data_IF_796137243250
#
_entry.id   IF_796137243250
#
_cell.length_a   1.000
_cell.length_b   1.000
_cell.length_c   1.000
_cell.angle_alpha   90.00
_cell.angle_beta   90.00
_cell.angle_gamma   90.00
#
_symmetry.space_group_name_H-M   'P 1'
#
loop_
_entity.id
_entity.type
_entity.pdbx_description
1 polymer ?
#
# COMPACT_ATOMS: atom_id res chain seq x y z
N UNK A 1 13.30 56.16 -5.52
CA UNK A 1 12.05 55.80 -6.39
C UNK A 1 11.64 54.43 -6.62
N UNK A 2 11.85 53.65 -5.87
CA UNK A 2 10.60 53.20 -4.79
C UNK A 2 9.35 52.58 -5.71
N UNK A 3 9.60 50.88 -5.68
CA UNK A 3 8.71 50.21 -5.90
C UNK A 3 8.53 48.89 -5.30
N UNK A 4 8.56 48.74 -4.31
CA UNK A 4 9.04 47.49 -3.44
C UNK A 4 7.46 46.75 -3.57
N UNK A 5 6.93 45.89 -4.20
CA UNK A 5 5.83 45.14 -4.43
C UNK A 5 5.77 44.25 -3.28
N UNK A 6 4.48 44.99 -2.36
CA UNK A 6 4.75 43.78 -1.47
C UNK A 6 3.81 43.03 -2.28
N UNK A 7 4.10 41.83 -2.11
CA UNK A 7 3.28 40.51 -1.95
C UNK A 7 2.23 40.17 -0.70
N UNK A 8 0.99 40.53 -0.73
CA UNK A 8 0.74 40.47 0.57
C UNK A 8 0.17 38.80 0.18
N UNK A 9 1.26 38.00 0.87
CA UNK A 9 1.06 36.17 1.17
C UNK A 9 -0.30 36.33 2.50
N UNK A 10 -1.49 36.76 2.48
CA UNK A 10 -2.18 36.49 3.46
C UNK A 10 -3.49 35.63 3.23
N UNK A 11 -4.02 35.48 1.92
CA UNK A 11 -5.41 35.29 1.63
C UNK A 11 -5.53 33.66 1.46
N UNK A 12 -4.88 32.77 1.31
CA UNK A 12 -5.04 31.55 0.64
C UNK A 12 -5.54 30.51 1.58
N UNK A 13 -5.28 30.64 2.84
CA UNK A 13 -5.29 29.75 3.94
C UNK A 13 -6.29 29.15 4.40
N UNK A 14 -7.59 29.88 4.23
CA UNK A 14 -8.52 29.13 4.50
C UNK A 14 -9.43 28.10 3.84
N UNK A 15 -11.00 27.55 4.78
CA UNK A 15 -11.15 26.57 3.84
C UNK A 15 -11.73 26.58 2.44
N UNK A 16 -12.18 27.75 2.14
CA UNK A 16 -12.40 28.37 0.81
C UNK A 16 -11.04 28.34 -0.27
N UNK A 17 -9.79 28.70 -0.15
CA UNK A 17 -8.88 29.02 -0.52
C UNK A 17 -8.15 27.48 -1.05
N UNK A 18 -8.04 26.72 0.19
CA UNK A 18 -7.44 25.23 -0.07
C UNK A 18 -8.89 24.59 -1.36
N UNK A 19 -10.12 24.69 -1.09
CA UNK A 19 -11.46 23.68 -1.88
C UNK A 19 -10.78 24.66 -3.30
N UNK A 20 -10.86 25.74 -3.74
CA UNK A 20 -10.55 26.41 -5.37
C UNK A 20 -9.35 26.20 -5.71
N UNK A 21 -8.23 25.85 -4.91
CA UNK A 21 -7.00 25.10 -5.31
C UNK A 21 -6.57 23.67 -5.52
N UNK A 22 -6.99 23.21 -4.80
CA UNK A 22 -7.74 21.72 -5.35
C UNK A 22 -8.43 21.52 -6.43
N UNK A 23 -9.66 22.15 -6.56
CA UNK A 23 -10.68 22.03 -8.12
C UNK A 23 -9.81 22.97 -8.83
N UNK A 24 -8.84 23.71 -8.54
CA UNK A 24 -7.79 24.09 -10.08
C UNK A 24 -6.78 22.41 -10.38
N UNK A 25 -6.43 22.41 -9.11
CA UNK A 25 -5.31 20.85 -9.60
C UNK A 25 -6.02 20.10 -10.23
N UNK A 26 -7.64 19.73 -9.83
CA UNK A 26 -7.77 18.26 -10.54
C UNK A 26 -8.35 18.95 -12.42
N UNK A 27 -8.47 20.07 -12.52
CA UNK A 27 -9.40 20.75 -13.71
C UNK A 27 -8.13 20.87 -14.52
N UNK A 28 -6.71 20.73 -14.65
CA UNK A 28 -5.26 20.40 -14.69
C UNK A 28 -5.22 19.22 -15.93
N UNK A 29 -5.50 19.35 -16.78
CA UNK A 29 -5.20 18.12 -17.71
C UNK A 29 -3.53 18.11 -17.94
N UNK A 30 -2.62 19.12 -17.86
CA UNK A 30 -1.24 19.15 -18.11
C UNK A 30 -0.67 18.36 -16.76
N UNK A 31 -1.32 18.50 -15.62
CA UNK A 31 -0.82 17.32 -14.34
C UNK A 31 -1.56 16.18 -14.55
N UNK A 32 -1.44 15.09 -14.95
CA UNK A 32 -2.24 14.16 -14.52
C UNK A 32 -1.41 13.09 -14.09
N UNK A 33 -1.59 11.59 -13.43
CA UNK A 33 -0.48 10.52 -12.79
C UNK A 33 0.18 10.79 -11.82
N UNK A 34 0.94 10.54 -11.44
CA UNK A 34 1.96 10.90 -10.18
C UNK A 34 2.54 12.06 -10.38
N UNK A 35 2.54 13.49 -11.02
CA UNK A 35 2.70 14.85 -10.81
C UNK A 35 1.51 15.21 -9.98
N UNK A 36 0.20 14.99 -10.19
CA UNK A 36 -1.44 15.43 -9.73
C UNK A 36 -0.95 14.72 -8.50
N UNK A 37 -1.15 13.30 -8.28
CA UNK A 37 -0.88 13.20 -6.79
C UNK A 37 0.13 13.59 -5.88
N UNK A 38 0.66 13.84 -5.90
CA UNK A 38 2.01 14.75 -5.39
C UNK A 38 1.44 15.76 -5.18
N UNK A 39 1.40 16.89 -6.05
CA UNK A 39 0.43 18.43 -6.23
C UNK A 39 -0.55 18.30 -5.05
N UNK A 40 -1.46 17.01 -5.50
CA UNK A 40 -2.56 17.16 -4.25
C UNK A 40 -2.27 17.09 -3.01
N UNK A 41 -1.33 15.87 -2.87
CA UNK A 41 -0.56 15.64 -1.29
C UNK A 41 0.15 17.02 -0.65
N UNK A 42 1.10 17.47 -1.48
CA UNK A 42 1.32 18.92 -1.05
C UNK A 42 0.27 19.71 -0.72
N UNK A 43 -0.45 20.21 -1.80
CA UNK A 43 -1.45 20.86 -1.28
C UNK A 43 -2.61 20.98 0.07
N UNK A 44 -2.92 19.41 -0.06
CA UNK A 44 -3.40 19.40 2.11
C UNK A 44 -2.42 19.24 2.53
N UNK A 45 -0.89 19.17 2.60
CA UNK A 45 -0.01 19.25 3.77
C UNK A 45 0.03 20.26 4.24
N UNK A 46 0.29 21.03 3.28
CA UNK A 46 0.35 23.18 3.46
C UNK A 46 -0.91 23.35 4.48
N UNK A 47 -2.13 22.85 4.00
CA UNK A 47 -3.63 23.13 4.53
C UNK A 47 -3.73 23.00 5.99
N UNK A 48 -3.60 21.03 5.94
CA UNK A 48 -3.69 20.79 6.96
C UNK A 48 -2.35 21.37 8.49
N UNK A 49 -1.38 21.63 7.61
CA UNK A 49 -0.27 22.19 8.41
C UNK A 49 -0.56 23.92 9.25
N UNK A 50 -0.98 24.50 8.18
CA UNK A 50 -1.99 25.48 8.84
C UNK A 50 -2.99 25.14 9.96
N UNK A 51 -3.94 24.67 9.80
CA UNK A 51 -4.66 24.43 10.33
C UNK A 51 -4.49 23.47 11.83
N UNK A 52 -3.42 22.86 11.63
CA UNK A 52 -2.80 22.06 13.12
C UNK A 52 -2.02 23.18 13.46
N UNK A 53 -0.79 23.74 13.10
CA UNK A 53 -0.01 25.10 13.63
C UNK A 53 -1.10 26.19 14.35
N UNK A 54 -2.30 26.87 13.91
CA UNK A 54 -2.97 27.85 14.52
C UNK A 54 -3.54 27.21 15.81
N UNK A 55 -4.09 26.24 15.47
CA UNK A 55 -4.71 25.33 16.74
C UNK A 55 -3.54 24.90 17.83
N UNK A 56 -2.65 24.38 17.51
CA UNK A 56 -2.03 23.86 18.16
C UNK A 56 -1.26 25.28 19.30
N UNK A 57 -1.10 26.24 18.62
CA UNK A 57 -0.38 27.19 19.82
C UNK A 57 -1.69 27.97 19.81
N UNK A 58 -3.01 27.98 19.82
CA UNK A 58 -4.12 28.81 20.66
C UNK A 58 -4.23 27.77 21.50
N UNK A 59 -4.46 26.43 21.83
CA UNK A 59 -4.57 25.74 22.82
C UNK A 59 -3.62 25.44 23.68
N UNK A 60 -2.11 26.00 23.46
CA UNK A 60 -1.15 25.80 23.96
C UNK A 60 -0.46 24.51 24.07
N UNK A 61 -0.65 23.50 23.11
CA UNK A 61 -0.80 22.52 23.48
C UNK A 61 0.95 22.07 22.69
N UNK A 62 1.50 21.60 23.08
CA UNK A 62 3.06 21.22 22.98
C UNK A 62 3.53 19.56 22.58
N UNK A 63 4.50 18.60 21.95
CA UNK A 63 4.28 17.51 22.18
C UNK A 63 3.10 16.78 21.44
N UNK A 64 2.24 17.41 20.36
CA UNK A 64 1.94 16.63 19.26
C UNK A 64 1.92 17.14 18.03
N UNK A 65 1.62 16.04 17.25
CA UNK A 65 1.54 15.73 15.78
C UNK A 65 0.46 15.51 14.84
N UNK A 66 0.69 15.89 13.76
CA UNK A 66 -0.14 15.23 12.66
C UNK A 66 0.25 14.57 11.86
N UNK A 67 0.03 13.40 11.46
CA UNK A 67 0.69 12.12 10.35
C UNK A 67 -0.63 11.97 9.53
N UNK A 68 0.05 11.66 8.35
CA UNK A 68 -0.90 11.09 7.57
C UNK A 68 -0.11 9.79 7.31
N UNK A 69 -1.12 8.56 7.03
CA UNK A 69 -0.83 7.46 6.76
C UNK A 69 -1.36 6.60 5.73
N UNK A 70 -1.27 5.35 5.50
CA UNK A 70 -1.55 4.65 4.20
C UNK A 70 -1.32 5.49 3.07
N UNK A 71 -2.09 5.36 1.94
CA UNK A 71 -2.13 5.94 0.60
C UNK A 71 -1.76 7.46 0.89
N UNK A 72 -2.17 8.17 1.25
CA UNK A 72 -1.79 9.65 1.93
C UNK A 72 -0.30 9.86 2.81
N UNK A 73 0.22 8.99 3.25
CA UNK A 73 0.92 9.08 4.02
C UNK A 73 2.25 8.62 2.35
N UNK A 74 1.95 8.29 1.65
CA UNK A 74 2.98 7.86 0.11
C UNK A 74 3.19 8.77 -0.51
N UNK A 75 2.33 10.12 -0.16
CA UNK A 75 2.22 10.96 -0.85
C UNK A 75 1.54 10.87 -2.57
N UNK A 76 0.64 9.80 -2.44
CA UNK A 76 -0.31 9.46 -3.88
C UNK A 76 -1.67 9.66 -3.39
N UNK A 77 -2.10 10.67 -3.25
CA UNK A 77 -3.52 11.20 -2.91
C UNK A 77 -3.97 11.05 -4.01
N UNK A 78 -5.18 9.87 -4.61
CA UNK A 78 -6.01 10.10 -5.79
C UNK A 78 -6.94 11.48 -5.42
N UNK A 79 -7.66 11.44 -6.63
CA UNK A 79 -8.71 12.65 -6.70
C UNK A 79 -9.66 12.43 -5.65
N UNK A 80 -10.27 11.69 -4.98
CA UNK A 80 -11.50 11.49 -4.57
C UNK A 80 -11.29 10.35 -3.51
N UNK A 81 -9.87 10.07 -3.21
CA UNK A 81 -9.31 9.34 -2.39
C UNK A 81 -9.69 9.64 -0.67
N UNK A 82 -10.08 9.55 0.63
CA UNK A 82 -9.97 9.31 1.57
C UNK A 82 -8.52 10.14 2.23
N UNK A 83 -8.53 10.82 3.21
CA UNK A 83 -7.76 11.38 4.04
C UNK A 83 -7.67 10.64 5.32
N UNK A 84 -6.56 9.81 5.58
CA UNK A 84 -5.82 9.00 6.19
C UNK A 84 -5.01 9.61 7.23
N UNK A 85 -5.90 10.14 8.36
CA UNK A 85 -4.83 10.99 9.40
C UNK A 85 -4.48 10.43 11.11
N UNK A 86 -3.34 10.50 11.52
CA UNK A 86 -3.32 10.28 13.06
C UNK A 86 -2.83 11.34 13.65
N UNK A 87 -3.90 12.10 14.63
CA UNK A 87 -3.34 13.16 15.44
C UNK A 87 -2.38 12.43 16.52
N UNK A 88 -1.45 12.38 16.60
CA UNK A 88 -0.06 11.73 17.38
C UNK A 88 0.24 12.89 19.11
N UNK A 89 -0.23 12.33 20.22
CA UNK A 89 0.63 13.26 21.30
C UNK A 89 1.15 12.67 22.39
N UNK A 90 2.06 13.13 23.65
CA UNK A 90 2.80 12.11 24.19
C UNK A 90 1.82 12.13 25.69
N UNK A 91 0.50 12.78 25.79
CA UNK A 91 0.10 12.97 26.80
C UNK A 91 0.30 13.57 28.03
N UNK A 92 0.99 14.88 27.12
CA UNK A 92 1.73 15.89 28.18
C UNK A 92 0.19 17.20 28.80
N UNK A 93 -0.67 17.02 26.84
CA UNK A 93 -1.56 18.01 26.81
C UNK A 93 -2.39 17.71 27.76
N UNK A 94 -3.65 18.62 28.43
CA UNK A 94 -4.56 18.66 28.76
C UNK A 94 -6.04 17.97 27.91
N UNK A 95 -6.63 17.17 28.10
CA UNK A 95 -7.46 16.37 27.51
C UNK A 95 -8.62 17.22 26.77
N UNK A 96 -8.66 18.41 27.74
CA UNK A 96 -9.89 19.45 26.39
C UNK A 96 -8.67 20.31 25.33
N UNK A 97 -7.53 20.88 25.67
CA UNK A 97 -6.84 21.37 25.13
C UNK A 97 -6.52 20.35 23.83
N UNK A 98 -6.17 19.21 23.71
CA UNK A 98 -6.21 18.17 23.08
C UNK A 98 -7.71 18.05 21.93
N UNK A 99 -8.38 17.71 22.76
CA UNK A 99 -9.86 18.02 21.68
C UNK A 99 -9.88 19.21 21.08
N UNK A 100 -9.66 20.14 21.64
CA UNK A 100 -10.01 21.51 20.91
C UNK A 100 -8.98 21.45 19.77
N UNK A 101 -7.39 21.22 19.52
CA UNK A 101 -6.58 20.81 18.37
C UNK A 101 -7.19 19.67 17.64
N UNK A 102 -7.90 18.66 18.28
CA UNK A 102 -8.63 17.95 17.07
C UNK A 102 -9.46 18.26 16.34
N UNK A 103 -10.25 18.92 16.67
CA UNK A 103 -11.83 19.72 16.18
C UNK A 103 -11.56 20.90 15.31
N UNK A 104 -10.32 21.45 15.92
CA UNK A 104 -9.88 22.18 14.96
C UNK A 104 -9.43 21.86 13.32
N UNK A 105 -9.13 20.85 13.22
CA UNK A 105 -8.15 20.10 11.91
C UNK A 105 -9.27 19.17 11.15
N UNK A 106 -9.95 18.37 12.37
CA UNK A 106 -11.30 17.68 11.24
C UNK A 106 -12.27 18.59 10.89
N UNK A 107 -13.49 19.29 11.89
CA UNK A 107 -14.20 19.78 11.31
C UNK A 107 -14.02 20.29 9.89
N UNK A 108 -13.05 20.95 9.65
CA UNK A 108 -12.98 22.10 8.56
C UNK A 108 -12.79 20.93 7.01
N UNK A 109 -12.18 19.30 7.46
CA UNK A 109 -12.12 18.27 6.18
C UNK A 109 -13.24 18.02 6.59
N UNK A 110 -14.34 17.79 7.27
CA UNK A 110 -15.74 17.54 6.92
C UNK A 110 -16.46 18.98 6.27
N UNK A 111 -16.08 19.81 6.86
CA UNK A 111 -17.08 20.65 5.64
C UNK A 111 -16.93 21.01 5.02
N UNK A 112 -16.06 20.49 3.92
CA UNK A 112 -15.24 20.56 2.62
C UNK A 112 -15.66 19.38 1.90
N UNK A 113 -16.59 18.69 2.33
CA UNK A 113 -17.12 17.38 2.31
C UNK A 113 -16.17 16.20 1.67
N UNK A 114 -14.46 16.21 2.11
CA UNK A 114 -13.81 15.63 2.19
C UNK A 114 -13.75 13.88 3.37
N UNK A 115 -13.67 12.94 2.84
CA UNK A 115 -13.79 11.70 3.36
C UNK A 115 -12.41 11.66 3.94
N UNK A 116 -12.40 11.31 5.53
CA UNK A 116 -11.67 11.61 6.73
C UNK A 116 -12.18 10.24 6.94
N UNK A 117 -10.73 9.05 7.42
CA UNK A 117 -9.87 8.37 8.18
C UNK A 117 -9.36 9.21 9.34
N UNK A 118 -9.95 8.83 10.21
CA UNK A 118 -8.77 9.92 11.29
C UNK A 118 -8.80 8.84 12.96
N UNK A 119 -7.52 8.97 13.47
CA UNK A 119 -7.52 8.90 15.06
C UNK A 119 -6.67 9.68 16.09
N UNK A 120 -7.01 9.63 17.28
CA UNK A 120 -5.48 10.37 18.16
C UNK A 120 -5.41 9.49 18.80
N UNK A 121 -4.51 9.27 19.48
CA UNK A 121 -3.50 8.18 19.84
C UNK A 121 -2.24 8.84 20.73
N UNK A 122 -1.93 8.05 21.60
CA UNK A 122 0.12 8.19 21.84
C UNK A 122 0.15 7.30 20.86
N UNK A 123 1.64 7.58 21.32
CA UNK A 123 2.49 5.86 20.19
C UNK A 123 2.67 4.83 21.03
N UNK A 124 2.20 4.55 22.53
CA UNK A 124 2.00 2.72 23.53
C UNK A 124 0.52 2.54 22.80
N UNK A 125 -0.79 3.69 22.89
CA UNK A 125 -1.69 3.28 21.94
C UNK A 125 -1.55 2.69 20.66
N UNK A 126 -0.62 3.42 19.70
CA UNK A 126 -0.76 3.64 18.64
C UNK A 126 -0.28 2.31 18.21
N UNK A 127 0.85 1.92 18.70
CA UNK A 127 1.46 0.23 18.62
C UNK A 127 1.07 -0.38 19.14
N UNK A 128 -0.14 -0.64 20.20
CA UNK A 128 -1.31 -1.37 21.13
C UNK A 128 -2.17 -1.80 19.37
N UNK A 129 -2.99 -0.84 18.92
CA UNK A 129 -3.83 -0.79 18.06
C UNK A 129 -2.80 -1.65 16.69
N UNK A 130 -1.70 -1.18 16.44
CA UNK A 130 -1.21 -2.07 15.54
C UNK A 130 -0.53 -3.68 15.73
N UNK A 131 -0.90 -3.70 17.04
CA UNK A 131 -0.40 -5.23 17.49
C UNK A 131 -1.60 -5.97 17.60
N UNK A 132 -3.02 -5.28 17.37
CA UNK A 132 -3.88 -5.57 17.68
C UNK A 132 -4.65 -6.09 16.46
N UNK A 133 -4.13 -5.27 15.13
CA UNK A 133 -4.77 -5.13 13.63
C UNK A 133 -4.02 -5.00 13.00
N UNK A 134 -3.69 -5.87 11.97
CA UNK A 134 -2.78 -6.04 10.75
C UNK A 134 -2.99 -5.11 10.04
N UNK A 135 -4.22 -4.42 9.63
CA UNK A 135 -4.52 -3.48 8.52
C UNK A 135 -4.20 -1.77 9.35
N UNK A 136 -4.15 -2.04 10.89
CA UNK A 136 -3.68 -0.47 11.22
C UNK A 136 -2.26 -0.30 11.60
N UNK A 137 -1.66 -1.77 11.61
CA UNK A 137 -0.09 -2.55 11.15
C UNK A 137 0.23 -1.72 9.99
N UNK A 138 -0.16 -2.40 8.98
CA UNK A 138 0.37 -1.33 7.43
C UNK A 138 -0.10 -0.60 7.05
N UNK A 139 -1.24 0.33 7.85
CA UNK A 139 -1.19 1.73 7.57
C UNK A 139 0.11 2.38 8.27
N UNK A 140 0.43 2.21 9.05
CA UNK A 140 1.50 3.20 9.98
C UNK A 140 2.99 2.60 9.88
N UNK A 141 3.05 1.48 8.90
CA UNK A 141 4.18 1.37 7.80
C UNK A 141 4.51 2.58 7.30
N UNK A 142 3.48 2.84 6.43
CA UNK A 142 3.61 4.68 5.85
C UNK A 142 3.15 5.99 6.38
N UNK A 143 3.47 5.79 7.70
CA UNK A 143 2.85 6.86 8.75
C UNK A 143 3.95 7.90 8.27
N UNK A 144 3.71 9.12 7.76
CA UNK A 144 4.49 10.53 7.13
C UNK A 144 4.33 11.82 8.32
N UNK A 145 5.05 12.35 8.81
CA UNK A 145 4.52 13.85 8.94
C UNK A 145 4.24 14.76 8.32
N UNK A 146 2.87 14.99 9.08
CA UNK A 146 2.60 16.39 8.26
C UNK A 146 2.56 17.49 9.03
N UNK A 147 2.47 17.72 10.31
CA UNK A 147 3.02 18.81 11.07
C UNK A 147 3.44 18.39 12.50
N UNK A 148 3.80 19.60 13.31
CA UNK A 148 3.88 19.04 14.88
C UNK A 148 5.31 18.68 15.09
N UNK A 149 5.57 17.50 16.68
CA UNK A 149 6.30 17.26 16.84
C UNK A 149 7.41 15.98 15.99
N UNK A 150 8.02 16.35 14.56
CA UNK A 150 9.00 15.14 14.44
C UNK A 150 9.37 14.03 14.61
N UNK A 151 9.95 14.49 16.05
CA UNK A 151 10.70 13.42 16.86
C UNK A 151 9.72 12.55 17.13
N UNK A 152 8.64 13.17 17.69
CA UNK A 152 7.46 12.11 18.44
C UNK A 152 7.51 11.02 17.21
N UNK A 153 6.92 11.52 16.03
CA UNK A 153 6.56 10.75 14.45
C UNK A 153 7.75 9.53 14.53
N UNK A 154 9.20 10.38 14.30
CA UNK A 154 10.25 9.70 13.96
C UNK A 154 10.35 8.56 15.17
N UNK A 155 9.97 8.63 16.70
CA UNK A 155 10.00 7.73 17.64
C UNK A 155 8.98 6.12 17.22
N UNK A 156 7.98 6.84 16.78
CA UNK A 156 6.73 5.74 16.22
C UNK A 156 6.80 5.10 15.49
N UNK A 157 7.23 5.80 14.59
CA UNK A 157 7.85 5.46 12.92
C UNK A 157 8.88 3.88 13.06
N UNK A 158 10.12 4.44 13.91
CA UNK A 158 11.23 3.65 14.27
C UNK A 158 10.07 2.18 14.99
N UNK A 159 9.54 2.71 16.07
CA UNK A 159 8.71 1.53 16.86
C UNK A 159 8.11 0.51 15.86
N UNK A 160 7.08 1.03 14.96
CA UNK A 160 6.22 0.13 13.90
C UNK A 160 7.08 -0.97 13.47
N UNK A 161 8.25 -0.26 12.80
CA UNK A 161 8.61 -1.27 11.55
C UNK A 161 9.35 -1.95 12.51
N UNK A 162 9.90 -1.71 13.48
CA UNK A 162 11.12 -2.21 14.46
C UNK A 162 10.12 -3.73 15.10
N UNK A 163 8.68 -3.83 15.26
CA UNK A 163 7.49 -4.53 15.30
C UNK A 163 7.25 -5.16 14.35
N UNK A 164 6.65 -4.56 13.46
CA UNK A 164 6.50 -5.34 11.83
C UNK A 164 7.60 -6.09 11.68
N UNK A 165 8.96 -5.88 11.80
CA UNK A 165 10.22 -6.80 11.51
C UNK A 165 10.18 -8.28 12.31
N UNK A 166 10.40 -7.78 13.39
CA UNK A 166 10.24 -8.68 14.85
C UNK A 166 9.16 -9.67 14.47
N UNK A 167 7.27 -9.18 14.14
CA UNK A 167 6.60 -10.12 14.34
C UNK A 167 6.05 -10.53 13.07
N UNK A 168 7.06 -10.46 11.79
CA UNK A 168 7.25 -11.12 10.61
C UNK A 168 7.12 -12.37 10.19
N UNK A 169 7.76 -13.44 11.12
CA UNK A 169 7.19 -14.86 10.98
C UNK A 169 5.84 -15.08 11.64
N UNK A 170 4.57 -14.23 12.21
CA UNK A 170 3.71 -14.31 12.71
C UNK A 170 2.37 -13.51 11.60
N UNK A 171 2.78 -12.34 11.24
CA UNK A 171 2.20 -11.33 10.77
C UNK A 171 2.25 -11.93 8.57
N UNK A 172 3.41 -11.68 8.50
CA UNK A 172 2.90 -12.68 7.33
C UNK A 172 2.17 -13.55 6.59
N UNK A 173 2.31 -14.47 7.34
CA UNK A 173 1.19 -15.60 7.26
C UNK A 173 -0.45 -15.12 7.21
N UNK A 174 -0.45 -14.23 8.55
CA UNK A 174 -2.12 -14.02 8.48
C UNK A 174 -1.99 -12.43 7.26
N UNK A 175 -1.28 -11.93 6.90
CA UNK A 175 -1.37 -11.19 5.57
C UNK A 175 -1.20 -11.73 4.43
N UNK A 176 -1.06 -12.70 4.23
CA UNK A 176 -0.72 -13.34 3.04
C UNK A 176 -2.43 -13.98 3.04
N UNK A 177 -2.95 -14.50 4.06
CA UNK A 177 -4.41 -15.29 4.22
C UNK A 177 -5.34 -14.15 4.02
N UNK A 178 -5.17 -13.01 4.48
CA UNK A 178 -6.07 -11.97 4.17
C UNK A 178 -6.35 -11.41 2.57
N UNK A 179 -4.97 -11.88 2.12
CA UNK A 179 -4.42 -11.67 0.46
C UNK A 179 -5.20 -12.35 -0.71
N UNK A 180 -5.53 -13.63 0.03
CA UNK A 180 -6.37 -14.60 -0.11
C UNK A 180 -7.91 -14.88 -0.31
N UNK A 181 -7.70 -14.70 1.32
CA UNK A 181 -9.23 -14.15 1.10
C UNK A 181 -10.28 -13.33 0.36
N UNK A 182 -9.06 -12.35 0.20
CA UNK A 182 -9.60 -10.97 -0.22
C UNK A 182 -9.62 -10.79 -2.16
N UNK A 183 -8.55 -12.02 -2.75
CA UNK A 183 -9.02 -12.41 -4.27
C UNK A 183 -9.78 -13.61 -4.00
N UNK A 184 -10.14 -14.84 -3.43
CA UNK A 184 -11.29 -15.30 -3.61
C UNK A 184 -13.10 -14.48 -3.77
N UNK A 185 -12.85 -13.69 -2.88
CA UNK A 185 -14.12 -12.79 -2.87
C UNK A 185 -14.33 -11.64 -3.80
N UNK A 186 -12.88 -11.51 -4.34
CA UNK A 186 -13.16 -10.06 -5.50
C UNK A 186 -12.75 -10.62 -6.93
N UNK A 187 -12.46 -11.81 -7.35
CA UNK A 187 -11.45 -12.44 -7.90
C UNK A 187 -10.01 -11.78 -8.29
N UNK A 188 -9.88 -12.32 -9.85
CA UNK A 188 -8.68 -12.03 -10.34
C UNK A 188 -8.83 -10.25 -11.50
N UNK A 189 -8.23 -9.65 -11.49
CA UNK A 189 -8.43 -8.46 -11.69
C UNK A 189 -7.96 -8.92 -13.41
N UNK A 190 -7.32 -9.20 -13.67
CA UNK A 190 -6.77 -9.55 -15.40
C UNK A 190 -7.87 -10.27 -16.21
N UNK A 191 -8.81 -11.34 -15.58
CA UNK A 191 -9.86 -11.72 -15.81
C UNK A 191 -11.44 -11.02 -16.01
N UNK A 192 -11.20 -10.44 -15.21
CA UNK A 192 -12.99 -9.27 -15.17
C UNK A 192 -13.06 -8.40 -16.07
N UNK A 193 -14.41 -8.55 -16.29
CA UNK A 193 -14.81 -7.38 -17.38
C UNK A 193 -15.22 -5.96 -16.82
N UNK A 194 -15.48 -5.81 -15.55
CA UNK A 194 -15.51 -4.59 -14.74
C UNK A 194 -14.54 -5.03 -13.29
N UNK A 195 -13.19 -4.72 -13.23
CA UNK A 195 -12.07 -5.34 -12.17
C UNK A 195 -12.08 -3.41 -11.67
N UNK A 196 -12.36 -4.35 -10.17
CA UNK A 196 -11.71 -3.54 -8.88
C UNK A 196 -10.31 -3.34 -8.79
N UNK A 197 -9.60 -2.31 -9.34
CA UNK A 197 -8.64 -1.34 -9.62
C UNK A 197 -7.89 -1.74 -7.76
N UNK A 198 -8.40 -1.81 -7.06
CA UNK A 198 -7.86 -1.81 -5.62
C UNK A 198 -7.44 -3.32 -4.70
N UNK A 199 -8.92 -3.43 -4.54
CA UNK A 199 -8.96 -5.06 -4.05
C UNK A 199 -8.86 -5.99 -4.60
N UNK A 200 -9.22 -6.26 -6.12
CA UNK A 200 -8.86 -7.49 -6.90
C UNK A 200 -7.87 -7.77 -6.72
N UNK A 201 -7.18 -9.07 -7.00
CA UNK A 201 -5.97 -9.72 -7.04
C UNK A 201 -5.33 -9.64 -8.23
N UNK A 202 -3.96 -8.90 -8.21
CA UNK A 202 -3.04 -7.85 -9.18
C UNK A 202 -3.27 -6.70 -8.88
N UNK A 203 -4.33 -5.84 -8.27
CA UNK A 203 -5.03 -4.84 -8.05
C UNK A 203 -3.36 -4.27 -7.09
N UNK A 204 -3.98 -2.23 -6.52
CA UNK A 204 -3.05 -2.08 -5.76
C UNK A 204 -2.74 -2.51 -4.30
N UNK A 205 -3.71 -3.46 -3.79
CA UNK A 205 -3.83 -3.51 -2.20
C UNK A 205 -2.77 -4.83 -2.02
N UNK A 206 -2.51 -5.61 -3.47
CA UNK A 206 -1.42 -7.14 -3.84
C UNK A 206 -0.19 -6.04 -3.50
N UNK A 207 0.00 -4.36 -4.66
CA UNK A 207 1.06 -3.79 -4.28
C UNK A 207 1.26 -3.53 -2.98
N UNK A 208 0.45 -3.13 -2.29
CA UNK A 208 0.89 -2.58 -0.92
C UNK A 208 1.20 -3.50 0.04
N UNK A 209 0.44 -4.54 -0.16
CA UNK A 209 1.02 -6.17 0.22
C UNK A 209 2.58 -6.31 -0.15
N UNK A 210 2.86 -6.42 -1.02
CA UNK A 210 4.51 -6.52 -1.10
C UNK A 210 5.15 -5.25 -1.18
N UNK A 211 5.05 -4.33 -0.46
CA UNK A 211 5.67 -3.24 0.04
C UNK A 211 6.01 -3.58 1.65
N UNK A 212 4.86 -4.12 2.55
CA UNK A 212 5.31 -4.53 3.63
C UNK A 212 6.05 -5.96 3.72
N UNK A 213 5.91 -6.50 3.03
CA UNK A 213 6.77 -7.43 2.75
C UNK A 213 8.10 -7.10 2.63
N UNK A 214 8.73 -6.10 1.35
CA UNK A 214 9.52 -5.41 1.41
C UNK A 214 10.60 -4.73 2.64
N UNK A 215 9.44 -4.24 3.47
CA UNK A 215 9.79 -3.62 4.83
C UNK A 215 10.26 -5.03 5.58
N UNK A 216 9.51 -6.18 6.05
CA UNK A 216 10.03 -6.89 6.81
C UNK A 216 11.37 -7.50 6.86
N UNK A 217 11.84 -7.68 5.35
CA UNK A 217 13.05 -7.44 5.44
C UNK A 217 13.29 -9.35 5.12
N UNK A 218 12.32 -10.02 4.82
CA UNK A 218 11.82 -11.32 4.87
C UNK A 218 12.06 -11.99 3.25
N UNK A 219 11.32 -10.72 2.42
CA UNK A 219 11.65 -11.35 0.71
C UNK A 219 11.37 -10.04 -0.16
N UNK A 220 11.88 -9.79 -1.32
CA UNK A 220 11.34 -8.83 -1.63
C UNK A 220 10.86 -9.18 -2.96
N UNK A 221 10.07 -7.84 -3.91
CA UNK A 221 9.66 -8.32 -5.34
C UNK A 221 10.25 -8.53 -6.39
N UNK A 222 9.84 -8.73 -7.24
CA UNK A 222 10.51 -8.82 -8.76
C UNK A 222 10.24 -6.90 -9.17
N UNK A 223 11.15 -6.77 -9.54
CA UNK A 223 11.39 -4.98 -9.44
C UNK A 223 11.03 -4.82 -10.69
N UNK A 224 11.35 -5.69 -11.67
CA UNK A 224 11.05 -5.51 -13.45
C UNK A 224 9.49 -5.11 -13.55
N UNK A 225 9.00 -4.07 -14.19
CA UNK A 225 7.73 -3.88 -14.64
C UNK A 225 6.78 -3.58 -13.81
N UNK A 226 6.77 -3.91 -12.37
CA UNK A 226 5.99 -3.43 -10.73
C UNK A 226 6.03 -2.15 -10.88
N UNK A 227 6.70 -1.11 -10.75
CA UNK A 227 6.60 -0.37 -10.59
C UNK A 227 5.66 0.71 -11.55
N UNK A 228 5.74 0.30 -12.68
CA UNK A 228 4.81 0.87 -13.84
C UNK A 228 3.87 0.26 -13.70
N UNK A 229 3.54 -1.07 -13.54
CA UNK A 229 2.14 -1.66 -13.75
C UNK A 229 1.24 -0.80 -12.64
N UNK A 230 1.85 -0.31 -11.34
CA UNK A 230 1.26 -0.27 -10.10
C UNK A 230 0.81 1.92 -10.81
N UNK A 231 1.47 2.54 -11.34
CA UNK A 231 1.40 3.67 -12.09
C UNK A 231 0.04 3.16 -12.66
N UNK A 232 0.17 2.41 -13.71
CA UNK A 232 -0.77 2.10 -14.90
C UNK A 232 -2.24 1.78 -13.90
N UNK A 233 -2.20 1.01 -13.14
CA UNK A 233 -3.63 1.00 -11.68
C UNK A 233 -3.83 2.56 -11.33
N UNK A 234 -3.00 2.93 -10.74
CA UNK A 234 -2.85 4.19 -9.92
C UNK A 234 -3.80 5.25 -10.80
N UNK A 235 -3.04 5.75 -12.03
CA UNK A 235 -3.48 6.24 -13.28
C UNK A 235 -4.67 6.14 -13.79
N UNK A 236 -4.81 5.04 -13.79
CA UNK A 236 -6.55 4.22 -14.43
C UNK A 236 -7.69 4.55 -13.37
N UNK A 237 -6.96 4.44 -12.05
CA UNK A 237 -8.00 4.75 -10.94
C UNK A 237 -8.12 6.02 -10.92
N UNK A 238 -7.11 7.31 -10.88
CA UNK A 238 -7.57 9.09 -10.88
C UNK A 238 -8.47 8.79 -11.80
N UNK A 239 -7.89 8.55 -13.41
CA UNK A 239 -9.33 8.91 -14.31
C UNK A 239 -10.30 8.68 -14.14
N UNK A 240 -10.67 7.20 -13.51
CA UNK A 240 -11.94 6.98 -12.85
C UNK A 240 -12.84 7.43 -12.04
N UNK A 241 -11.78 8.26 -11.21
CA UNK A 241 -12.38 9.13 -10.55
C UNK A 241 -12.87 10.25 -10.92
N UNK A 242 -12.16 11.22 -11.48
CA UNK A 242 -11.75 12.17 -12.29
C UNK A 242 -13.36 12.30 -13.28
N UNK A 243 -13.30 10.94 -13.96
CA UNK A 243 -14.84 10.74 -14.87
C UNK A 243 -15.98 10.72 -14.10
N UNK A 244 -16.01 9.75 -13.17
CA UNK A 244 -17.20 9.44 -12.16
C UNK A 244 -17.84 10.25 -10.92
N UNK A 245 -16.60 11.28 -11.06
CA UNK A 245 -16.83 12.17 -9.63
C UNK A 245 -16.96 11.56 -8.20
N UNK A 246 -16.76 9.97 -7.83
CA UNK A 246 -16.67 9.04 -7.11
C UNK A 246 -15.31 8.86 -6.44
N UNK A 247 -15.33 8.46 -5.53
CA UNK A 247 -14.35 7.54 -4.62
C UNK A 247 -14.51 6.01 -5.25
N UNK A 248 -14.49 5.53 -6.30
CA UNK A 248 -14.82 4.48 -7.12
C UNK A 248 -13.55 3.33 -7.48
N UNK A 249 -13.62 1.97 -7.03
CA UNK A 249 -12.40 1.65 -7.42
C UNK A 249 -13.02 0.60 -8.51
N UNK A 250 -14.13 0.17 -8.63
CA UNK A 250 -14.48 -0.33 -10.15
C UNK A 250 -14.44 -0.04 -11.47
N UNK A 251 -13.57 -0.31 -12.00
CA UNK A 251 -13.77 0.16 -13.67
C UNK A 251 -14.79 -0.43 -14.13
N UNK A 252 -16.17 -0.15 -14.25
CA UNK A 252 -17.48 -0.59 -14.85
C UNK A 252 -17.81 -0.37 -16.08
N UNK A 253 -18.55 -1.12 -17.06
CA UNK A 253 -18.17 -1.11 -18.00
C UNK A 253 -19.16 0.05 -19.02
N UNK A 254 -19.69 0.44 -18.71
CA UNK A 254 -20.15 2.21 -19.14
C UNK A 254 -19.22 3.07 -18.99
N UNK A 255 -18.12 3.07 -18.21
CA UNK A 255 -17.05 4.02 -17.58
C UNK A 255 -15.98 3.76 -18.58
N UNK A 256 -15.73 2.71 -19.11
CA UNK A 256 -14.56 2.50 -19.82
C UNK A 256 -14.31 2.98 -20.90
N UNK A 257 -14.54 3.61 -21.62
CA UNK A 257 -14.69 4.49 -23.04
C UNK A 257 -14.25 5.97 -22.87
N UNK A 258 -14.94 6.32 -21.48
CA UNK A 258 -14.60 7.93 -21.04
C UNK A 258 -13.05 7.67 -20.09
N UNK A 259 -12.59 6.57 -19.61
CA UNK A 259 -11.58 6.70 -18.86
C UNK A 259 -10.12 6.21 -19.62
N UNK A 260 -10.60 5.68 -20.70
CA UNK A 260 -9.85 5.48 -21.87
C UNK A 260 -9.63 6.70 -22.30
N UNK A 261 -10.50 7.45 -22.87
CA UNK A 261 -10.57 8.51 -23.34
C UNK A 261 -9.42 9.60 -22.76
N UNK A 262 -10.11 9.62 -21.00
CA UNK A 262 -9.36 10.99 -19.75
C UNK A 262 -7.73 10.08 -20.23
N UNK A 263 -7.43 9.13 -20.66
CA UNK A 263 -5.98 8.55 -20.02
C UNK A 263 -4.93 9.06 -21.67
N UNK A 264 -6.25 9.26 -22.93
CA UNK A 264 -5.12 9.44 -24.15
C UNK A 264 -5.27 8.06 -24.59
N UNK A 265 -5.97 7.22 -23.99
CA UNK A 265 -6.04 6.05 -25.28
C UNK A 265 -7.43 6.18 -26.31
N UNK A 266 -6.87 4.72 -27.06
CA UNK A 266 -8.48 5.02 -28.49
C UNK A 266 -9.69 4.99 -27.71
N UNK A 267 -9.50 3.58 -26.94
CA UNK A 267 -10.50 2.89 -26.93
C UNK A 267 -10.40 1.82 -25.51
N UNK A 268 -11.64 1.59 -24.90
CA UNK A 268 -11.80 0.62 -23.64
C UNK A 268 -11.22 -0.86 -23.93
N UNK A 269 -10.73 -1.27 -24.82
CA UNK A 269 -9.93 -2.64 -25.09
C UNK A 269 -8.53 -1.99 -24.95
N UNK A 270 -8.02 -1.41 -25.56
CA UNK A 270 -6.29 -0.57 -25.21
C UNK A 270 -6.33 -0.53 -24.04
N UNK A 271 -7.57 0.09 -23.21
CA UNK A 271 -7.43 0.36 -21.81
C UNK A 271 -7.56 -1.31 -20.84
N UNK A 272 -8.41 -1.65 -20.98
CA UNK A 272 -8.13 -3.22 -20.61
C UNK A 272 -7.17 -3.87 -20.69
N UNK A 273 -6.59 -3.71 -21.91
CA UNK A 273 -5.29 -4.37 -22.29
C UNK A 273 -4.30 -3.60 -21.31
N UNK A 274 -4.01 -2.95 -20.73
CA UNK A 274 -2.90 -2.00 -20.35
C UNK A 274 -3.06 -2.36 -18.79
N UNK A 275 -4.15 -2.39 -18.08
CA UNK A 275 -4.51 -2.93 -17.16
C UNK A 275 -4.47 -4.25 -16.51
N UNK A 276 -4.72 -5.22 -17.93
CA UNK A 276 -4.75 -6.61 -17.38
C UNK A 276 -2.96 -6.73 -17.68
N UNK A 277 -2.29 -6.30 -18.21
CA UNK A 277 -1.25 -6.29 -18.25
C UNK A 277 -0.22 -5.90 -16.79
N UNK A 278 -0.76 -4.92 -16.37
CA UNK A 278 -0.40 -4.75 -14.96
C UNK A 278 -0.77 -5.77 -13.92
N UNK A 279 -2.29 -5.84 -14.26
CA UNK A 279 -2.19 -6.69 -12.93
C UNK A 279 -1.50 -8.16 -13.10
N UNK A 280 -1.39 -8.98 -14.43
CA UNK A 280 -0.45 -9.84 -14.39
C UNK A 280 1.06 -9.72 -13.81
N UNK A 281 1.76 -8.52 -13.77
CA UNK A 281 2.65 -8.32 -13.50
C UNK A 281 2.33 -8.28 -11.61
N UNK A 282 2.10 -7.09 -11.34
CA UNK A 282 1.17 -7.37 -9.78
C UNK A 282 1.20 -8.61 -9.40
N UNK A 283 0.33 -9.86 -9.95
CA UNK A 283 0.03 -11.16 -9.49
C UNK A 283 1.38 -12.15 -9.85
N UNK A 284 1.89 -11.89 -10.56
CA UNK A 284 3.62 -13.08 -10.69
C UNK A 284 4.31 -11.82 -9.75
N UNK A 285 4.73 -10.96 -9.47
CA UNK A 285 5.52 -10.69 -8.42
C UNK A 285 4.78 -11.21 -6.78
N UNK A 286 3.34 -10.78 -6.57
CA UNK A 286 2.89 -11.52 -5.05
C UNK A 286 2.78 -12.86 -5.10
N UNK A 287 3.11 -13.62 -6.42
CA UNK A 287 2.80 -15.65 -6.12
C UNK A 287 4.65 -15.53 -6.28
N UNK A 288 5.29 -15.05 -6.71
CA UNK A 288 7.00 -14.97 -6.22
C UNK A 288 7.50 -14.93 -5.02
N UNK A 289 6.89 -13.34 -4.40
CA UNK A 289 7.12 -13.27 -3.43
C UNK A 289 6.52 -13.98 -2.20
N UNK A 290 5.50 -14.55 -2.34
CA UNK A 290 5.03 -15.37 -1.16
C UNK A 290 5.46 -17.04 -0.96
N UNK A 291 6.01 -17.22 -2.24
CA UNK A 291 6.77 -18.49 -2.45
C UNK A 291 8.16 -18.12 -1.68
N UNK A 292 8.61 -17.01 -1.97
CA UNK A 292 9.77 -16.89 -1.27
C UNK A 292 9.64 -16.97 0.35
N UNK A 293 8.80 -15.75 0.51
CA UNK A 293 8.58 -15.39 2.04
C UNK A 293 8.10 -17.24 2.79
N UNK A 294 7.36 -17.85 2.06
CA UNK A 294 7.10 -19.19 2.81
C UNK A 294 8.57 -20.19 2.98
N UNK A 295 9.56 -20.23 1.77
CA UNK A 295 10.32 -20.74 1.76
C UNK A 295 11.26 -20.23 2.97
N UNK A 296 11.28 -19.31 2.80
CA UNK A 296 12.44 -18.56 4.10
C UNK A 296 11.96 -18.84 5.77
N UNK A 297 10.35 -18.54 6.20
CA UNK A 297 9.89 -18.79 6.81
C UNK A 297 9.79 -20.70 7.74
N UNK A 298 9.39 -21.31 6.40
CA UNK A 298 10.11 -22.63 6.42
C UNK A 298 11.14 -23.14 7.16
N UNK A 299 12.10 -22.76 6.47
CA UNK A 299 13.74 -22.61 6.67
C UNK A 299 14.42 -22.14 8.37
N UNK A 300 13.21 -21.39 8.81
CA UNK A 300 13.40 -20.94 9.95
C UNK A 300 12.75 -21.80 11.46
N UNK A 301 11.74 -22.22 10.44
CA UNK A 301 11.16 -23.08 11.62
C UNK A 301 11.88 -24.45 11.92
N UNK A 302 12.46 -24.80 11.27
CA UNK A 302 12.82 -26.19 11.15
C UNK A 302 14.18 -26.12 12.43
N UNK A 303 14.01 -26.42 13.28
CA UNK A 303 15.37 -26.41 14.50
C UNK A 303 16.36 -26.58 14.10
N UNK A 304 17.66 -26.26 14.64
CA UNK A 304 19.09 -26.13 14.20
C UNK A 304 19.52 -28.15 14.96
N UNK A 305 18.75 -27.79 16.09
CA UNK A 305 19.27 -29.49 17.30
C UNK A 305 18.50 -30.53 16.40
N UNK A 306 17.57 -30.50 15.61
CA UNK A 306 16.67 -31.57 14.86
C UNK A 306 17.21 -31.78 13.57
N UNK A 307 17.73 -30.76 12.90
CA UNK A 307 18.32 -31.16 11.58
C UNK A 307 19.91 -31.27 11.96
N UNK A 308 20.49 -30.97 12.83
CA UNK A 308 21.96 -31.94 13.60
C UNK A 308 21.44 -33.58 14.22
N UNK A 309 20.48 -33.61 14.80
CA UNK A 309 20.13 -35.54 14.43
C UNK A 309 19.93 -35.29 13.65
N UNK A 310 19.51 -35.42 12.66
CA UNK A 310 18.88 -36.13 11.47
C UNK A 310 19.80 -35.75 10.37
N UNK A 311 20.46 -35.07 10.52
CA UNK A 311 21.99 -34.72 9.19
C UNK A 311 23.53 -35.28 10.31
N UNK A 312 23.63 -36.99 10.57
CA UNK A 312 24.07 -37.60 11.57
C UNK A 312 25.48 -36.82 10.85
N UNK A 313 26.66 -36.63 11.77
CA UNK A 313 27.75 -36.19 11.81
C UNK A 313 28.51 -35.94 10.34
N UNK A 314 29.06 -34.48 10.07
CA UNK A 314 29.98 -34.00 9.04
C UNK A 314 28.71 -33.48 8.16
N UNK A 315 28.87 -32.07 8.38
CA UNK A 315 29.07 -31.25 7.10
C UNK A 315 28.36 -31.22 5.82
N UNK A 316 27.17 -32.09 5.82
CA UNK A 316 26.13 -32.09 4.87
C UNK A 316 25.30 -30.98 4.47
N UNK A 317 25.03 -30.02 3.94
CA UNK A 317 24.10 -29.30 3.40
C UNK A 317 22.75 -30.32 3.21
N UNK A 318 22.21 -29.64 4.27
CA UNK A 318 21.05 -30.99 4.22
C UNK A 318 20.19 -30.07 2.94
N UNK A 319 20.07 -31.48 1.77
CA UNK A 319 19.71 -31.71 0.59
C UNK A 319 18.31 -31.31 0.49
N UNK A 320 17.13 -30.17 -0.01
CA UNK A 320 16.16 -29.77 0.24
C UNK A 320 15.37 -31.77 0.05
N UNK A 321 14.56 -31.62 0.47
CA UNK A 321 13.47 -32.65 1.30
C UNK A 321 12.69 -32.66 0.18
N UNK A 322 12.46 -33.74 -0.91
CA UNK A 322 12.33 -33.99 -2.71
C UNK A 322 10.98 -34.40 -1.97
N UNK A 323 9.88 -34.38 -1.97
CA UNK A 323 8.80 -35.11 -1.80
C UNK A 323 8.08 -35.77 -3.37
N UNK A 324 8.13 -36.88 -3.92
CA UNK A 324 7.39 -37.04 -5.50
C UNK A 324 6.06 -36.78 -5.11
N UNK A 325 5.83 -36.16 -6.58
CA UNK A 325 4.77 -35.63 -6.86
C UNK A 325 3.95 -36.50 -8.20
N UNK A 326 4.64 -37.13 -8.92
CA UNK A 326 4.35 -37.84 -9.79
C UNK A 326 5.54 -38.29 -10.37
N UNK A 327 5.52 -39.36 -11.36
CA UNK A 327 6.70 -39.96 -12.28
C UNK A 327 7.67 -38.45 -13.16
N UNK A 328 8.89 -38.28 -12.90
CA UNK A 328 9.88 -37.29 -13.29
C UNK A 328 9.74 -36.00 -12.69
N UNK A 329 8.63 -36.04 -11.32
CA UNK A 329 7.82 -34.81 -10.74
C UNK A 329 7.66 -34.74 -9.53
N UNK A 330 8.78 -33.97 -8.52
CA UNK A 330 8.89 -33.95 -6.80
C UNK A 330 8.47 -32.04 -6.41
N UNK A 331 8.10 -32.29 -5.38
CA UNK A 331 7.92 -30.92 -4.59
C UNK A 331 9.47 -31.07 -4.01
N UNK A 332 10.24 -29.43 -3.91
CA UNK A 332 11.29 -29.09 -3.22
C UNK A 332 10.91 -27.79 -2.64
N UNK A 333 10.55 -28.06 -1.23
CA UNK A 333 10.44 -26.78 -0.58
C UNK A 333 9.46 -25.91 -1.50
N UNK A 334 8.37 -26.85 -1.44
CA UNK A 334 6.52 -26.25 -2.54
C UNK A 334 7.08 -25.63 -3.85
N UNK A 335 8.17 -25.97 -4.53
CA UNK A 335 8.34 -25.95 -5.96
C UNK A 335 7.62 -26.96 -6.60
N UNK A 336 6.97 -27.54 -7.48
CA UNK A 336 7.03 -28.66 -8.47
C UNK A 336 8.36 -28.61 -9.22
N UNK A 337 9.20 -29.19 -9.24
CA UNK A 337 10.27 -29.22 -10.24
C UNK A 337 10.56 -30.11 -11.00
N UNK A 338 11.44 -30.48 -11.85
CA UNK A 338 11.97 -31.70 -12.08
C UNK A 338 12.70 -32.64 -11.62
N UNK A 339 12.49 -33.92 -11.30
CA UNK A 339 12.91 -34.93 -10.54
C UNK A 339 14.59 -34.86 -11.70
N UNK A 340 15.85 -34.82 -10.66
CA UNK A 340 16.88 -35.50 -11.21
C UNK A 340 17.49 -36.15 -12.32
N UNK A 341 16.50 -37.22 -12.16
CA UNK A 341 16.23 -38.37 -13.75
C UNK A 341 15.48 -37.92 -14.79
N UNK A 342 14.85 -36.47 -14.55
CA UNK A 342 14.05 -36.03 -15.23
C UNK A 342 14.39 -35.93 -16.89
N UNK A 343 14.15 -36.54 -18.16
CA UNK A 343 13.80 -36.32 -19.26
C UNK A 343 13.41 -35.76 -20.81
N UNK A 344 12.92 -34.19 -20.18
CA UNK A 344 12.24 -33.66 -20.99
C UNK A 344 12.22 -34.00 -22.56
N UNK A 345 12.97 -34.27 -23.01
CA UNK A 345 13.72 -34.36 -24.22
C UNK A 345 13.20 -35.99 -24.79
N UNK A 346 12.60 -36.84 -24.10
CA UNK A 346 12.09 -38.07 -24.34
C UNK A 346 10.61 -38.45 -23.69
N UNK A 347 10.63 -37.44 -22.70
CA UNK A 347 8.78 -37.54 -22.37
C UNK A 347 7.93 -36.41 -22.53
N UNK A 348 7.06 -36.39 -23.49
CA UNK A 348 6.55 -35.40 -24.21
C UNK A 348 5.51 -35.01 -23.16
N UNK A 349 4.82 -35.50 -21.95
CA UNK A 349 4.24 -35.65 -21.17
C UNK A 349 4.08 -35.31 -19.68
N UNK A 350 5.40 -35.39 -19.49
CA UNK A 350 5.96 -34.74 -18.62
C UNK A 350 5.51 -33.07 -17.97
N UNK A 351 5.75 -32.18 -19.06
CA UNK A 351 5.17 -31.12 -18.84
C UNK A 351 3.24 -30.87 -18.37
N UNK A 352 2.69 -32.00 -19.03
CA UNK A 352 1.69 -31.90 -18.31
C UNK A 352 1.83 -32.48 -16.67
N UNK A 353 2.19 -33.19 -17.13
CA UNK A 353 2.35 -34.11 -15.39
C UNK A 353 2.35 -32.60 -14.23
N UNK A 354 3.68 -32.05 -14.67
CA UNK A 354 4.17 -31.16 -14.18
C UNK A 354 3.16 -30.02 -13.72
N UNK A 355 2.80 -29.86 -14.65
CA UNK A 355 1.07 -28.57 -14.82
C UNK A 355 0.01 -29.62 -13.68
N UNK A 356 -0.26 -30.25 -13.83
CA UNK A 356 -1.30 -31.14 -13.49
C UNK A 356 -0.79 -31.30 -11.70
N UNK A 357 0.31 -31.50 -11.45
CA UNK A 357 0.81 -31.34 -10.15
C UNK A 357 1.55 -30.10 -9.26
N UNK A 358 1.24 -29.31 -10.17
CA UNK A 358 1.18 -27.89 -9.51
C UNK A 358 -0.48 -27.17 -9.68
N UNK A 359 -0.88 -27.51 -10.04
CA UNK A 359 -2.85 -26.59 -10.07
C UNK A 359 -3.47 -27.69 -8.71
#
# INVERSE_FOLDING_TARGET
>A
MTRTEVTTETEGSGPSGYAAARLRLLQQEARSGPPRRAALARLTDDWLTGLFTAAATRAGVRGAALVAVGGYGRGELSPRSDLDLLLLHDGSADAAALAALADSVWYPVWDLGLALDHSVRTPGEARKTAGDDLKVQLGLLDARPVAGDLGLVASLRTAILADWRNQAPKRLPALHELCQERAERMGELQFLLEPDLKEARGGLRDATALRAVAASWVADAPREGLAEARRTLLDTRDALHLTTGRATDRLALQEQDQVAQALGLLDADILLRQVYEAARTVSYATDVTWREVNRVLRARSVRPKLRAMLSGGLGSKAAPERTPLADGVVDADGEVVLARAARPERDPVLPLRAAAAAA
#
